data_IF_039536368866
#
_entry.id   IF_039536368866
#
_cell.length_a   1.000
_cell.length_b   1.000
_cell.length_c   1.000
_cell.angle_alpha   90.00
_cell.angle_beta   90.00
_cell.angle_gamma   90.00
#
_symmetry.space_group_name_H-M   'P 1'
#
loop_
_entity.id
_entity.type
_entity.pdbx_description
1 polymer ?
#
# COMPACT_ATOMS: atom_id res chain seq x y z
N UNK A 1 1.68 -28.93 6.94
CA UNK A 1 1.58 -27.56 6.94
C UNK A 1 1.90 -26.51 6.36
N UNK A 2 1.56 -25.93 5.57
CA UNK A 2 1.50 -24.64 4.66
C UNK A 2 2.38 -23.76 5.40
N UNK A 3 3.77 -23.32 5.06
CA UNK A 3 4.65 -22.21 5.66
C UNK A 3 4.50 -21.26 4.99
N UNK A 4 4.09 -19.57 5.68
CA UNK A 4 4.27 -18.84 4.91
C UNK A 4 4.92 -17.40 5.91
N UNK A 5 5.60 -16.16 5.74
CA UNK A 5 6.36 -15.32 6.44
C UNK A 5 5.98 -13.92 5.91
N UNK A 6 6.76 -12.80 6.75
CA UNK A 6 6.94 -11.76 6.13
C UNK A 6 8.26 -11.60 6.76
N UNK A 7 8.96 -10.79 5.28
CA UNK A 7 10.10 -10.45 5.60
C UNK A 7 10.47 -8.99 5.71
N UNK A 8 11.51 -8.63 6.49
CA UNK A 8 11.88 -7.19 7.24
C UNK A 8 12.66 -6.94 8.28
N UNK A 9 13.01 -5.94 7.96
CA UNK A 9 13.87 -5.38 8.92
C UNK A 9 13.74 -3.91 9.27
N UNK A 10 13.18 -3.14 10.22
CA UNK A 10 12.97 -4.31 11.32
C UNK A 10 11.51 -5.04 11.42
N UNK A 11 11.26 -5.79 12.27
CA UNK A 11 9.76 -6.48 11.52
C UNK A 11 9.43 -6.98 13.33
N UNK A 12 9.79 -6.64 14.16
CA UNK A 12 9.13 -6.85 15.54
C UNK A 12 7.59 -6.61 15.66
N UNK A 13 7.47 -5.54 15.19
CA UNK A 13 5.89 -4.65 15.67
C UNK A 13 5.31 -5.21 14.15
N UNK A 14 5.46 -6.09 13.70
CA UNK A 14 4.65 -6.61 12.39
C UNK A 14 3.63 -6.85 12.57
N UNK A 15 2.40 -6.84 12.27
CA UNK A 15 1.13 -7.00 12.12
C UNK A 15 0.27 -8.04 11.06
N UNK A 16 1.23 -8.37 10.25
CA UNK A 16 1.09 -9.56 9.48
C UNK A 16 0.74 -10.85 10.02
N UNK A 17 1.34 -10.89 10.91
CA UNK A 17 1.23 -12.85 11.44
C UNK A 17 -0.28 -12.59 11.93
N UNK A 18 -0.44 -11.74 12.87
CA UNK A 18 -2.14 -11.64 13.19
C UNK A 18 -3.34 -11.90 12.82
N UNK A 19 -2.93 -10.76 11.01
CA UNK A 19 -3.88 -10.28 10.48
C UNK A 19 -4.03 -12.03 9.27
N UNK A 20 -3.11 -12.50 8.83
CA UNK A 20 -2.89 -14.01 8.34
C UNK A 20 -3.91 -15.19 9.21
N UNK A 21 -3.08 -15.18 10.31
CA UNK A 21 -3.68 -16.12 11.52
C UNK A 21 -5.04 -15.75 11.44
N UNK A 22 -5.84 -14.28 11.39
CA UNK A 22 -7.43 -14.60 11.38
C UNK A 22 -8.15 -15.17 10.45
N UNK A 23 -7.05 -14.24 9.23
CA UNK A 23 -7.97 -15.16 8.21
C UNK A 23 -7.90 -16.12 7.65
N UNK A 24 -6.71 -17.03 8.23
CA UNK A 24 -6.94 -18.61 8.66
C UNK A 24 -7.75 -19.33 9.15
N UNK A 25 -8.06 -18.71 10.57
CA UNK A 25 -8.98 -19.03 11.31
C UNK A 25 -10.52 -18.74 10.67
N UNK A 26 -10.49 -17.99 9.81
CA UNK A 26 -11.94 -17.34 9.46
C UNK A 26 -12.01 -18.11 8.35
N UNK A 27 -11.55 -18.74 7.61
CA UNK A 27 -11.52 -19.65 5.85
C UNK A 27 -11.26 -21.00 6.17
N UNK A 28 -10.84 -21.27 7.43
CA UNK A 28 -10.55 -22.98 7.69
C UNK A 28 -9.45 -23.46 7.10
N UNK A 29 -8.60 -21.92 6.72
CA UNK A 29 -6.93 -22.78 6.34
C UNK A 29 -5.61 -23.06 7.01
N UNK A 30 -5.16 -24.20 6.94
CA UNK A 30 -4.33 -24.76 8.05
C UNK A 30 -3.28 -24.25 7.30
N UNK A 31 -2.59 -23.58 8.01
CA UNK A 31 -1.01 -22.65 7.67
C UNK A 31 -0.67 -22.35 8.78
N UNK A 32 0.73 -21.64 9.23
CA UNK A 32 1.63 -20.93 10.16
C UNK A 32 2.24 -20.03 9.34
N UNK A 33 2.16 -18.94 9.79
CA UNK A 33 2.23 -17.50 9.16
C UNK A 33 3.61 -16.94 10.54
N UNK A 34 4.63 -16.75 10.06
CA UNK A 34 5.97 -16.10 11.09
C UNK A 34 6.32 -14.56 10.64
N UNK A 35 6.66 -13.86 11.56
CA UNK A 35 7.79 -12.81 11.18
C UNK A 35 9.29 -13.62 11.20
N UNK A 36 9.51 -12.80 9.92
CA UNK A 36 10.93 -13.37 9.96
C UNK A 36 11.45 -12.18 9.63
N UNK A 37 12.79 -12.21 10.54
CA UNK A 37 13.75 -11.12 10.35
C UNK A 37 15.09 -11.22 9.45
N UNK A 38 14.39 -10.76 7.98
CA UNK A 38 16.08 -10.94 7.03
C UNK A 38 17.24 -9.88 7.40
N UNK A 39 18.23 -10.22 7.14
CA UNK A 39 19.84 -9.36 6.78
C UNK A 39 19.78 -8.74 6.07
N UNK A 40 19.87 -7.36 6.30
CA UNK A 40 19.59 -6.71 4.61
C UNK A 40 21.13 -6.53 3.86
N UNK A 41 22.21 -7.37 3.89
CA UNK A 41 23.52 -7.81 3.05
C UNK A 41 23.29 -8.74 2.14
N UNK A 42 22.21 -9.54 3.08
CA UNK A 42 21.55 -10.94 1.97
C UNK A 42 20.38 -11.59 1.90
N UNK A 43 19.72 -10.76 1.83
CA UNK A 43 18.33 -11.17 1.59
C UNK A 43 17.77 -12.04 0.49
N UNK A 44 18.41 -11.59 -0.44
CA UNK A 44 18.41 -12.77 -1.52
C UNK A 44 18.29 -14.26 -1.38
N UNK A 45 19.65 -14.73 -0.66
CA UNK A 45 20.05 -16.05 -0.45
C UNK A 45 19.09 -16.49 1.02
N UNK A 46 18.77 -15.29 1.97
CA UNK A 46 17.79 -15.56 3.02
C UNK A 46 16.36 -15.81 2.58
N UNK A 47 15.84 -15.30 1.65
CA UNK A 47 14.41 -15.76 0.91
C UNK A 47 14.14 -17.24 0.39
N UNK A 48 15.78 -17.15 -0.37
CA UNK A 48 15.83 -18.76 -1.45
C UNK A 48 15.77 -19.87 -0.62
N UNK A 49 16.48 -19.93 1.19
CA UNK A 49 16.73 -20.74 1.84
C UNK A 49 14.78 -21.10 2.74
N UNK A 50 14.18 -20.13 2.40
CA UNK A 50 13.18 -20.05 3.19
C UNK A 50 12.16 -20.84 1.93
N UNK A 51 12.31 -20.38 0.74
CA UNK A 51 11.49 -21.08 -0.37
C UNK A 51 12.04 -22.68 -1.05
N UNK A 52 12.50 -23.19 -0.02
CA UNK A 52 13.43 -24.43 -0.21
C UNK A 52 11.84 -25.38 0.44
N UNK A 53 11.18 -24.67 1.52
CA UNK A 53 9.74 -25.50 1.95
C UNK A 53 8.79 -24.49 2.07
N UNK A 54 9.39 -23.60 2.69
CA UNK A 54 8.03 -22.28 2.25
C UNK A 54 6.97 -22.37 1.05
N UNK A 55 5.88 -21.81 1.06
CA UNK A 55 5.12 -21.49 0.00
C UNK A 55 4.38 -19.92 -0.28
N UNK A 56 4.89 -19.41 0.61
CA UNK A 56 5.10 -17.90 0.19
C UNK A 56 5.34 -16.81 0.60
N UNK A 57 5.48 -15.81 0.59
CA UNK A 57 6.21 -14.45 1.82
C UNK A 57 5.33 -13.33 1.53
N UNK A 58 4.91 -12.95 2.52
CA UNK A 58 4.95 -10.76 2.40
C UNK A 58 6.41 -10.12 2.52
N UNK A 59 6.43 -8.88 1.90
CA UNK A 59 7.61 -8.32 1.68
C UNK A 59 7.34 -6.90 2.61
N UNK A 60 8.21 -6.87 3.35
CA UNK A 60 7.86 -5.15 3.73
C UNK A 60 8.87 -4.72 3.30
N UNK A 61 9.50 -3.40 3.56
CA UNK A 61 10.76 -2.44 3.80
C UNK A 61 11.74 -2.99 4.59
N UNK A 62 13.40 -2.97 3.88
CA UNK A 62 13.52 -2.03 2.92
C UNK A 62 13.64 -3.03 1.08
N UNK A 63 12.94 -4.53 1.41
CA UNK A 63 13.11 -5.56 0.65
C UNK A 63 12.10 -5.65 -0.64
N UNK A 64 11.58 -5.02 -0.88
CA UNK A 64 10.25 -4.50 -1.78
C UNK A 64 11.09 -4.79 -3.37
N UNK A 65 12.07 -3.80 -3.72
CA UNK A 65 13.09 -4.01 -4.63
C UNK A 65 13.86 -5.23 -5.15
N UNK A 66 14.14 -5.59 -3.99
CA UNK A 66 15.61 -6.81 -3.95
C UNK A 66 14.06 -8.24 -4.32
N UNK A 67 13.38 -8.10 -3.37
CA UNK A 67 12.21 -9.48 -3.83
C UNK A 67 11.57 -9.20 -5.34
N UNK A 68 11.01 -7.88 -6.34
CA UNK A 68 11.37 -8.06 -7.38
C UNK A 68 12.34 -8.47 -8.30
N UNK A 69 13.67 -8.07 -8.00
CA UNK A 69 14.82 -9.25 -8.94
C UNK A 69 14.93 -10.41 -8.55
N UNK A 70 14.42 -10.82 -7.34
CA UNK A 70 14.37 -12.68 -7.03
C UNK A 70 13.35 -13.19 -7.37
N UNK A 71 12.35 -12.52 -7.83
CA UNK A 71 11.43 -13.38 -8.62
C UNK A 71 11.48 -14.04 -9.77
N UNK A 72 11.16 -15.13 -9.87
CA UNK A 72 11.54 -16.04 -11.39
C UNK A 72 10.39 -15.42 -12.12
N UNK A 73 9.03 -15.01 -12.14
CA UNK A 73 8.50 -15.07 -12.72
C UNK A 73 7.25 -13.46 -12.08
N UNK A 74 7.18 -12.40 -12.49
CA UNK A 74 5.98 -11.12 -12.02
C UNK A 74 5.04 -11.31 -12.72
N UNK A 75 3.63 -10.96 -11.83
CA UNK A 75 2.77 -10.03 -12.52
C UNK A 75 2.76 -8.97 -13.09
N UNK A 76 1.82 -8.70 -14.20
CA UNK A 76 1.67 -7.13 -14.78
C UNK A 76 1.71 -6.31 -13.41
N UNK A 77 1.30 -6.29 -12.29
CA UNK A 77 1.23 -5.28 -11.84
C UNK A 77 2.40 -5.26 -10.47
N UNK A 78 3.04 -6.13 -11.09
CA UNK A 78 4.58 -6.19 -9.96
C UNK A 78 5.67 -5.53 -10.77
N UNK A 79 5.22 -5.64 -11.78
CA UNK A 79 6.18 -5.37 -13.31
C UNK A 79 6.04 -3.83 -13.19
N UNK A 80 5.15 -3.39 -13.19
CA UNK A 80 4.56 -1.70 -13.65
C UNK A 80 4.81 -1.28 -11.82
N UNK A 81 4.85 -1.71 -11.01
CA UNK A 81 4.86 -1.52 -9.84
C UNK A 81 6.84 -1.31 -9.02
N UNK A 82 7.08 -2.08 -10.26
CA UNK A 82 8.97 -2.38 -9.95
C UNK A 82 9.30 -2.85 -8.37
N UNK A 83 8.43 -3.69 -7.84
CA UNK A 83 8.20 -3.80 -6.65
C UNK A 83 7.50 -4.62 -6.13
N UNK A 84 8.07 -5.73 -5.34
CA UNK A 84 6.93 -6.75 -5.01
C UNK A 84 6.72 -6.67 -3.25
N UNK A 85 5.92 -7.25 -3.18
CA UNK A 85 5.31 -7.27 -1.45
C UNK A 85 4.68 -8.55 -1.08
N UNK A 86 4.49 -9.72 -2.38
CA UNK A 86 3.90 -10.88 -1.72
C UNK A 86 4.75 -11.83 -3.24
N UNK A 87 4.95 -12.92 -2.33
CA UNK A 87 5.96 -13.85 -2.90
C UNK A 87 5.08 -14.95 -2.65
N UNK A 88 5.08 -16.19 -3.98
CA UNK A 88 4.28 -17.30 -3.98
C UNK A 88 5.15 -18.05 -4.82
N UNK A 89 5.31 -19.50 -4.02
CA UNK A 89 5.61 -20.61 -4.34
C UNK A 89 4.64 -21.35 -5.52
N UNK A 90 5.34 -21.54 -7.00
CA UNK A 90 4.18 -22.21 -7.91
C UNK A 90 5.01 -24.06 -7.25
N UNK A 91 3.92 -24.95 -8.84
CA UNK A 91 3.90 -25.92 -8.52
C UNK A 91 5.03 -26.22 -9.02
N UNK A 92 5.66 -25.84 -9.95
CA UNK A 92 7.30 -25.93 -10.81
C UNK A 92 8.35 -25.80 -9.72
N UNK A 93 7.89 -25.18 -8.65
CA UNK A 93 8.42 -24.48 -7.87
C UNK A 93 9.83 -23.55 -7.89
N UNK A 94 9.30 -22.74 -8.87
CA UNK A 94 9.51 -20.99 -9.55
C UNK A 94 8.64 -20.41 -8.45
N UNK A 95 9.21 -19.21 -8.16
CA UNK A 95 8.93 -17.81 -7.27
C UNK A 95 8.50 -17.01 -7.81
N UNK A 96 6.49 -16.75 -7.87
CA UNK A 96 5.92 -16.08 -8.13
C UNK A 96 5.84 -14.39 -7.46
N UNK A 97 6.53 -13.04 -8.09
CA UNK A 97 6.42 -11.69 -7.58
C UNK A 97 5.14 -11.01 -7.77
N UNK A 98 4.15 -10.78 -6.86
CA UNK A 98 2.91 -9.79 -6.69
C UNK A 98 3.20 -8.82 -5.93
N UNK A 99 2.60 -7.49 -6.30
CA UNK A 99 2.45 -6.05 -5.37
C UNK A 99 0.91 -5.90 -5.19
N UNK A 100 0.62 -6.28 -4.28
CA UNK A 100 -1.10 -6.10 -3.10
C UNK A 100 -1.29 -5.21 -2.87
N UNK A 101 0.10 -4.28 -2.86
CA UNK A 101 -0.52 -2.81 -1.97
C UNK A 101 -1.29 -1.61 -2.56
N UNK A 102 -1.21 -1.64 -4.02
CA UNK A 102 -1.96 -0.64 -4.27
C UNK A 102 -3.38 -1.10 -4.40
N UNK A 103 -3.39 -2.90 -4.90
CA UNK A 103 -4.89 -3.23 -4.77
C UNK A 103 -5.85 -2.90 -3.38
N UNK A 104 -4.95 -3.09 -2.07
CA UNK A 104 -5.14 -3.27 -1.04
C UNK A 104 -5.91 -1.92 -0.78
N UNK A 105 -4.93 -0.74 -1.41
CA UNK A 105 -5.14 0.63 -1.57
C UNK A 105 -6.84 1.24 -2.08
N UNK A 106 -6.97 0.40 -3.33
CA UNK A 106 -7.95 1.08 -4.09
C UNK A 106 -9.29 0.53 -3.08
N UNK A 107 -9.18 -0.86 -2.96
CA UNK A 107 -10.27 -1.68 -2.25
C UNK A 107 -10.47 -1.25 -0.74
N UNK A 108 -9.95 -0.43 -0.46
CA UNK A 108 -10.20 0.28 1.27
C UNK A 108 -10.73 1.34 0.96
N UNK A 109 -10.07 2.37 -0.03
CA UNK A 109 -10.72 3.70 -0.58
C UNK A 109 -12.20 3.68 -1.33
N UNK A 110 -12.54 2.26 -1.93
CA UNK A 110 -13.79 2.64 -3.00
C UNK A 110 -14.50 1.72 -1.99
N UNK A 111 -14.27 0.17 -1.66
CA UNK A 111 -15.23 0.05 -0.48
C UNK A 111 -15.20 0.26 1.08
N UNK A 112 -14.06 0.04 2.05
CA UNK A 112 -14.28 0.32 2.98
C UNK A 112 -14.88 1.98 3.50
N UNK A 113 -14.18 2.76 2.45
CA UNK A 113 -14.57 3.85 2.86
C UNK A 113 -15.88 4.42 2.05
N UNK A 114 -15.79 3.96 1.01
CA UNK A 114 -16.90 4.02 0.00
C UNK A 114 -16.66 5.16 -1.10
N UNK A 115 -15.63 5.61 -1.17
CA UNK A 115 -15.47 6.52 -2.15
C UNK A 115 -15.16 6.21 -3.69
N UNK A 116 -15.88 6.80 -4.38
CA UNK A 116 -15.62 5.94 -5.76
C UNK A 116 -14.61 7.64 -6.61
N UNK A 117 -13.75 6.62 -7.12
CA UNK A 117 -12.36 7.47 -7.49
C UNK A 117 -12.82 7.85 -9.18
N UNK A 118 -13.91 7.20 -9.84
CA UNK A 118 -14.32 8.17 -10.70
C UNK A 118 -14.27 9.37 -11.36
N UNK A 119 -14.49 9.88 -12.29
CA UNK A 119 -14.44 10.99 -12.97
C UNK A 119 -14.13 12.01 -11.89
N UNK A 120 -12.89 11.49 -10.13
CA UNK A 120 -12.35 12.27 -9.51
C UNK A 120 -10.96 13.07 -10.17
N UNK A 121 -10.63 14.11 -9.64
CA UNK A 121 -9.41 14.52 -9.60
C UNK A 121 -8.85 14.19 -8.02
N UNK A 122 -7.81 13.32 -8.39
CA UNK A 122 -6.94 12.80 -7.32
C UNK A 122 -5.34 13.38 -7.27
N UNK A 123 -5.35 14.08 -6.02
CA UNK A 123 -3.87 13.99 -5.71
C UNK A 123 -3.03 13.26 -4.66
N UNK A 124 -1.52 13.03 -5.28
CA UNK A 124 -1.07 11.92 -4.75
C UNK A 124 0.23 12.82 -4.54
N UNK A 125 0.81 12.22 -2.93
CA UNK A 125 1.65 13.44 -2.52
C UNK A 125 2.81 12.30 -2.32
N UNK A 126 4.03 12.38 -3.02
CA UNK A 126 5.24 11.92 -3.26
C UNK A 126 5.53 11.12 -4.63
N UNK A 127 6.84 10.62 -4.50
CA UNK A 127 7.35 9.70 -5.87
C UNK A 127 8.04 8.91 -5.84
N UNK A 128 7.80 8.27 -4.36
CA UNK A 128 8.46 6.93 -3.75
C UNK A 128 7.73 5.20 -4.40
N UNK A 129 8.42 4.23 -3.66
CA UNK A 129 7.97 3.34 -3.58
C UNK A 129 6.16 2.79 -4.09
N UNK A 130 5.74 3.41 -2.68
CA UNK A 130 4.25 3.46 -2.47
C UNK A 130 3.58 3.77 -3.60
N UNK A 131 3.65 5.32 -3.98
CA UNK A 131 3.19 5.86 -5.12
C UNK A 131 2.93 4.92 -6.15
N UNK A 132 4.62 4.55 -6.97
CA UNK A 132 4.66 3.66 -7.91
C UNK A 132 3.68 2.50 -8.38
N UNK A 133 3.78 1.75 -6.99
CA UNK A 133 2.96 0.52 -6.88
C UNK A 133 1.09 1.10 -6.49
N UNK A 134 0.73 2.31 -6.46
CA UNK A 134 -0.50 2.54 -6.21
C UNK A 134 -1.06 3.12 -7.71
N UNK A 135 -0.30 3.78 -9.11
CA UNK A 135 -0.58 4.48 -9.76
C UNK A 135 -1.44 3.68 -10.61
N UNK A 136 -0.96 2.04 -11.23
CA UNK A 136 -2.27 1.71 -12.02
C UNK A 136 -3.34 1.21 -11.60
N UNK A 137 -3.43 0.83 -10.05
CA UNK A 137 -4.82 0.16 -9.67
C UNK A 137 -5.50 1.88 -9.47
N UNK A 138 -4.96 2.80 -9.18
CA UNK A 138 -5.71 4.08 -9.27
C UNK A 138 -6.58 4.79 -10.10
N UNK A 139 -5.44 4.51 -11.63
CA UNK A 139 -5.72 4.98 -13.19
C UNK A 139 -6.60 3.50 -13.61
N UNK A 140 -6.75 2.77 -12.67
CA UNK A 140 -7.75 2.02 -13.63
C UNK A 140 -9.52 1.93 -12.89
N UNK A 141 -9.29 2.72 -12.13
CA UNK A 141 -10.58 3.70 -11.38
C UNK A 141 -11.06 4.83 -12.55
N UNK A 142 -10.28 4.92 -13.52
CA UNK A 142 -10.62 6.46 -14.31
C UNK A 142 -10.71 7.47 -13.99
N UNK A 143 -9.94 7.72 -13.29
CA UNK A 143 -9.96 9.68 -12.27
C UNK A 143 -10.24 10.28 -13.66
N UNK A 144 -11.06 11.39 -13.30
CA UNK A 144 -10.86 12.73 -14.16
C UNK A 144 -9.06 12.74 -14.22
N UNK A 145 -8.31 13.19 -13.53
CA UNK A 145 -6.81 13.46 -13.59
C UNK A 145 -6.29 12.88 -12.05
N UNK A 146 -4.84 12.69 -12.26
CA UNK A 146 -4.08 12.54 -11.01
C UNK A 146 -3.01 13.11 -11.12
N UNK A 147 -3.15 13.62 -10.24
CA UNK A 147 -1.64 14.81 -10.02
C UNK A 147 -0.84 14.17 -9.08
N UNK A 148 0.58 13.95 -9.60
CA UNK A 148 2.08 13.25 -8.42
C UNK A 148 2.40 14.89 -7.82
N UNK A 149 2.35 15.02 -6.84
CA UNK A 149 3.43 15.90 -6.46
C UNK A 149 4.41 15.54 -5.48
N UNK A 150 5.49 16.00 -5.70
CA UNK A 150 6.84 16.02 -5.11
C UNK A 150 7.40 16.58 -4.83
N UNK A 151 8.14 17.18 -4.13
CA UNK A 151 9.12 17.81 -3.45
C UNK A 151 10.87 17.65 -4.75
N UNK A 152 10.88 16.86 -5.04
CA UNK A 152 12.19 16.54 -6.45
C UNK A 152 11.06 15.99 -7.24
N UNK A 153 10.40 17.23 -8.33
CA UNK A 153 9.24 17.48 -9.45
C UNK A 153 9.87 16.35 -10.29
N UNK A 154 11.18 16.34 -11.02
CA UNK A 154 12.23 15.21 -11.68
C UNK A 154 11.21 14.26 -11.44
N UNK A 155 11.19 13.77 -9.93
CA UNK A 155 10.93 12.14 -9.55
C UNK A 155 9.35 11.67 -10.25
N UNK A 156 8.76 13.13 -9.86
CA UNK A 156 7.54 13.06 -10.18
C UNK A 156 6.97 12.65 -11.55
N UNK A 157 7.32 13.25 -12.79
CA UNK A 157 7.71 13.61 -13.68
C UNK A 157 7.87 12.39 -14.41
N UNK A 158 9.23 11.62 -14.13
CA UNK A 158 9.42 10.54 -14.85
C UNK A 158 8.15 9.52 -14.20
N UNK A 159 7.80 9.49 -13.23
CA UNK A 159 6.29 8.60 -12.96
C UNK A 159 5.11 8.91 -14.08
N UNK A 160 5.09 10.05 -13.84
CA UNK A 160 4.09 10.70 -14.86
C UNK A 160 4.19 10.48 -16.41
N UNK A 161 5.94 10.45 -16.70
CA UNK A 161 5.95 9.68 -18.35
C UNK A 161 5.59 8.30 -18.28
N UNK A 162 6.39 7.46 -17.05
CA UNK A 162 6.28 5.82 -17.44
C UNK A 162 4.71 5.21 -17.32
N UNK A 163 3.49 6.07 -16.35
CA UNK A 163 2.01 5.75 -16.90
C UNK A 163 1.51 6.64 -17.44
N UNK A 164 2.02 7.13 -18.06
CA UNK A 164 1.18 8.11 -19.43
C UNK A 164 -0.34 7.18 -20.48
N UNK A 165 0.96 6.14 -20.53
CA UNK A 165 -0.17 4.67 -21.20
C UNK A 165 -1.53 4.27 -20.18
N UNK A 166 -1.40 4.50 -19.00
CA UNK A 166 -2.67 4.29 -18.48
C UNK A 166 -3.87 5.12 -17.99
N UNK A 167 -3.70 6.47 -18.13
CA UNK A 167 -4.55 7.45 -17.72
C UNK A 167 -4.08 8.67 -17.61
N UNK A 168 -4.95 10.32 -17.12
CA UNK A 168 -4.74 11.05 -17.27
C UNK A 168 -3.82 11.49 -16.32
N UNK A 169 -2.20 11.32 -15.91
CA UNK A 169 -1.36 11.30 -14.67
C UNK A 169 -0.52 12.45 -15.47
N UNK A 170 -0.14 13.35 -14.05
CA UNK A 170 0.71 14.58 -14.12
C UNK A 170 1.84 15.04 -13.22
N UNK A 171 2.57 15.61 -13.36
CA UNK A 171 3.58 16.07 -12.12
C UNK A 171 3.50 17.56 -12.00
N UNK A 172 3.59 17.30 -10.48
CA UNK A 172 3.80 19.17 -10.23
C UNK A 172 4.86 19.37 -9.18
N UNK A 173 5.06 20.30 -8.62
CA UNK A 173 5.39 20.86 -7.42
C UNK A 173 4.72 21.23 -6.58
N UNK A 174 5.20 21.18 -5.47
CA UNK A 174 3.94 21.57 -4.43
C UNK A 174 3.46 23.31 -4.18
N UNK A 175 4.51 24.00 -5.03
CA UNK A 175 3.98 25.51 -5.06
C UNK A 175 2.70 26.27 -6.26
N UNK A 176 2.88 25.22 -7.30
CA UNK A 176 2.08 25.00 -7.70
C UNK A 176 0.58 24.39 -8.20
N UNK A 177 0.18 24.02 -6.62
CA UNK A 177 -1.33 23.62 -6.27
C UNK A 177 -1.87 24.30 -5.69
N UNK A 178 -2.66 25.24 -6.02
CA UNK A 178 -3.74 26.04 -5.87
C UNK A 178 -5.67 25.89 -5.79
N UNK A 179 -5.41 25.10 -6.68
CA UNK A 179 -7.04 24.42 -6.88
C UNK A 179 -7.53 23.11 -5.63
N UNK A 180 -8.91 23.06 -5.38
CA UNK A 180 -9.35 21.87 -4.83
C UNK A 180 -9.39 21.19 -5.35
N UNK A 181 -9.08 19.69 -4.88
CA UNK A 181 -9.28 18.59 -5.39
C UNK A 181 -10.11 17.61 -4.59
N UNK A 182 -10.80 16.40 -5.46
CA UNK A 182 -11.70 15.69 -4.75
C UNK A 182 -11.33 14.80 -3.60
N UNK A 183 -9.87 13.76 -3.76
CA UNK A 183 -9.51 13.22 -3.24
C UNK A 183 -7.67 13.50 -3.23
N UNK A 184 -7.30 13.44 -1.95
CA UNK A 184 -5.79 13.70 -1.50
C UNK A 184 -5.34 12.35 -0.61
N UNK A 185 -4.26 11.69 -1.58
CA UNK A 185 -3.37 10.29 -0.93
C UNK A 185 -2.08 11.20 -0.41
N UNK A 186 -1.91 11.24 0.48
CA UNK A 186 -0.74 11.05 1.55
C UNK A 186 -0.10 9.31 1.32
N UNK A 187 1.16 9.70 0.60
CA UNK A 187 2.24 8.96 0.37
C UNK A 187 3.91 9.04 0.82
N UNK A 188 3.81 9.96 1.51
CA UNK A 188 5.08 10.58 1.84
C UNK A 188 5.48 9.89 3.31
N UNK A 189 6.30 9.54 3.66
CA UNK A 189 6.69 9.12 5.53
C UNK A 189 6.93 10.34 6.57
N UNK A 190 6.48 11.92 5.58
CA UNK A 190 6.83 12.68 6.79
C UNK A 190 6.08 12.94 7.77
N UNK A 191 4.60 12.05 7.70
CA UNK A 191 3.67 12.19 8.75
C UNK A 191 4.11 11.06 9.88
N UNK A 192 5.37 10.02 9.71
CA UNK A 192 5.29 9.63 10.50
C UNK A 192 6.24 10.10 11.65
N UNK A 193 7.02 11.05 11.25
CA UNK A 193 8.06 12.68 11.72
C UNK A 193 6.92 13.17 12.36
N UNK A 194 6.02 13.73 12.32
CA UNK A 194 4.76 14.08 12.85
C UNK A 194 4.58 15.72 11.86
N UNK A 195 5.42 15.40 10.55
CA UNK A 195 5.72 16.43 9.55
C UNK A 195 4.55 16.39 8.05
N UNK A 196 4.16 17.87 7.60
CA UNK A 196 3.32 17.50 6.87
C UNK A 196 4.03 18.08 5.37
N UNK A 197 4.02 17.52 4.12
CA UNK A 197 4.36 18.38 3.11
C UNK A 197 3.92 19.46 2.53
N UNK A 198 4.56 20.19 2.01
CA UNK A 198 4.30 21.83 2.62
C UNK A 198 2.98 21.90 0.94
N UNK A 199 1.99 21.43 1.64
CA UNK A 199 0.77 21.65 0.79
C UNK A 199 -0.21 23.14 0.99
N UNK A 200 -0.71 23.31 0.29
CA UNK A 200 -1.68 24.54 0.31
C UNK A 200 -3.30 23.95 1.37
N UNK A 201 -3.63 25.19 1.97
CA UNK A 201 -4.72 24.73 3.05
C UNK A 201 -6.16 24.72 1.78
N UNK A 202 -5.62 26.00 0.55
CA UNK A 202 -6.95 25.98 -0.81
C UNK A 202 -7.17 24.41 -1.40
N UNK A 203 -6.47 23.25 -1.10
CA UNK A 203 -6.80 21.88 -2.02
C UNK A 203 -7.42 21.39 -1.25
N UNK A 204 -7.92 21.96 -0.16
CA UNK A 204 -9.23 21.48 0.75
C UNK A 204 -10.45 22.09 0.56
N UNK A 205 -11.57 21.47 -0.06
CA UNK A 205 -12.58 21.96 -0.01
C UNK A 205 -13.72 21.44 1.18
N UNK A 206 -13.80 22.13 2.22
CA UNK A 206 -14.32 21.70 2.90
C UNK A 206 -15.53 21.01 3.01
N UNK A 207 -15.89 20.15 3.48
CA UNK A 207 -17.05 19.18 3.63
C UNK A 207 -17.16 18.59 2.30
N UNK A 208 -16.35 18.21 1.70
CA UNK A 208 -16.45 17.61 -0.10
C UNK A 208 -14.88 16.87 -0.28
N UNK A 209 -14.04 17.76 -0.22
CA UNK A 209 -11.90 16.20 -0.19
C UNK A 209 -11.98 15.36 0.60
N UNK A 210 -11.91 14.20 0.12
CA UNK A 210 -11.40 13.20 1.39
C UNK A 210 -10.10 13.35 1.18
N UNK A 211 -9.27 12.96 1.98
CA UNK A 211 -8.01 12.86 2.78
C UNK A 211 -7.63 11.35 2.91
N UNK A 212 -6.52 10.57 2.59
CA UNK A 212 -5.90 9.54 3.07
C UNK A 212 -4.59 9.11 3.36
N UNK A 213 -4.30 8.84 3.71
CA UNK A 213 -2.77 9.01 4.46
C UNK A 213 -2.65 7.29 4.57
N UNK A 214 -1.87 6.89 3.86
CA UNK A 214 -0.80 5.79 3.54
C UNK A 214 -0.47 5.53 4.84
N UNK A 215 0.47 6.24 5.52
CA UNK A 215 0.48 5.94 6.97
C UNK A 215 -0.70 5.93 7.97
N UNK A 216 -0.19 5.00 9.32
CA UNK A 216 -0.37 4.18 9.99
C UNK A 216 -0.08 5.00 11.49
N UNK A 217 -0.88 4.83 12.61
CA UNK A 217 0.01 5.31 14.10
C UNK A 217 -1.18 5.04 15.09
N UNK A 218 -0.82 5.07 16.49
CA UNK A 218 -1.78 4.86 17.44
C UNK A 218 -2.59 6.15 17.77
N UNK A 219 -1.87 7.52 17.66
CA UNK A 219 -2.56 9.01 17.30
C UNK A 219 -2.84 9.02 16.00
N UNK A 220 -3.83 9.69 14.96
CA UNK A 220 -4.32 10.36 13.91
C UNK A 220 -2.43 10.89 13.72
N UNK A 221 -2.56 10.84 12.68
CA UNK A 221 -1.18 11.30 11.59
C UNK A 221 -1.33 12.59 11.47
N UNK A 222 0.26 13.31 11.53
CA UNK A 222 0.00 14.77 11.12
C UNK A 222 -0.94 15.19 10.04
N UNK A 223 -0.65 14.43 8.97
CA UNK A 223 -1.37 14.46 7.76
C UNK A 223 -3.00 14.56 8.38
N UNK A 224 -3.46 13.51 8.86
CA UNK A 224 -4.94 13.19 9.11
C UNK A 224 -5.67 14.27 9.92
N UNK A 225 -4.74 14.87 10.79
CA UNK A 225 -5.36 15.87 11.86
C UNK A 225 -5.38 17.53 11.02
N UNK A 226 -4.73 17.81 10.49
CA UNK A 226 -3.96 18.88 9.58
C UNK A 226 -5.42 18.57 8.54
N UNK A 227 -5.86 17.82 8.06
CA UNK A 227 -7.11 17.36 6.54
C UNK A 227 -8.09 17.42 7.82
N UNK A 228 -8.65 17.38 9.11
CA UNK A 228 -9.70 17.35 9.63
C UNK A 228 -9.50 18.40 10.27
N UNK A 229 -8.74 19.47 10.78
CA UNK A 229 -8.70 21.07 10.90
C UNK A 229 -9.11 22.08 9.72
N UNK A 230 -8.88 21.36 8.29
CA UNK A 230 -9.18 22.12 7.37
C UNK A 230 -10.47 21.75 6.80
N UNK A 231 -11.28 20.83 7.36
CA UNK A 231 -12.39 20.14 6.94
C UNK A 231 -12.69 19.51 6.20
N UNK A 232 -11.74 18.69 5.72
CA UNK A 232 -12.16 17.49 5.17
C UNK A 232 -13.28 16.88 5.33
N UNK A 233 -14.03 16.10 3.97
CA UNK A 233 -15.27 15.47 4.47
C UNK A 233 -15.02 14.18 5.06
N UNK A 234 -13.69 13.55 5.21
CA UNK A 234 -13.05 12.71 5.39
C UNK A 234 -12.14 12.48 6.09
N UNK A 235 -11.38 12.26 6.79
CA UNK A 235 -9.75 12.23 7.06
C UNK A 235 -9.35 10.24 7.20
N UNK A 236 -8.60 9.44 6.67
CA UNK A 236 -8.37 8.59 7.16
C UNK A 236 -6.85 7.80 7.14
N UNK A 237 -6.53 6.93 7.69
CA UNK A 237 -5.06 5.85 7.83
C UNK A 237 -5.47 5.14 7.00
N UNK A 238 -3.30 4.42 7.05
CA UNK A 238 -3.68 3.46 5.94
C UNK A 238 -3.79 2.04 6.73
N UNK A 239 -4.27 2.08 7.74
CA UNK A 239 -4.72 0.83 8.41
C UNK A 239 -5.42 0.12 7.87
N UNK A 240 -6.46 0.23 7.06
CA UNK A 240 -7.49 -0.41 5.86
C UNK A 240 -7.03 -1.02 5.01
N UNK A 241 -5.64 -0.11 3.99
CA UNK A 241 -4.73 -0.65 2.97
C UNK A 241 -3.83 -1.92 3.71
N UNK A 242 -3.54 -2.04 5.00
CA UNK A 242 -2.79 -2.56 5.44
C UNK A 242 -3.38 -4.15 5.67
N UNK A 243 -4.81 -3.96 5.66
CA UNK A 243 -5.67 -5.18 5.72
C UNK A 243 -6.26 -5.72 4.78
N UNK A 244 -6.66 -4.67 3.39
CA UNK A 244 -7.08 -5.20 2.16
C UNK A 244 -6.00 -5.49 1.56
N UNK A 245 -4.69 -5.29 1.38
CA UNK A 245 -3.33 -5.84 0.42
C UNK A 245 -3.07 -6.81 0.95
N UNK A 246 -3.51 -7.39 3.00
CA UNK A 246 -2.84 -8.78 3.13
C UNK A 246 -4.27 -10.00 2.91
N UNK A 247 -5.13 -9.41 2.44
CA UNK A 247 -6.65 -10.49 2.43
C UNK A 247 -6.30 -10.65 0.60
N UNK A 248 -5.92 -9.51 -0.50
CA UNK A 248 -5.49 -9.96 -1.22
C UNK A 248 -4.45 -11.17 -1.33
N UNK A 249 -3.31 -10.78 -0.89
CA UNK A 249 -2.19 -11.63 -0.95
C UNK A 249 -2.42 -13.30 -0.43
N UNK A 250 -3.78 -13.38 0.74
CA UNK A 250 -4.18 -14.12 0.99
C UNK A 250 -5.17 -15.22 -0.31
N UNK A 251 -6.02 -14.22 -0.86
CA UNK A 251 -6.78 -14.53 -1.93
C UNK A 251 -5.85 -15.49 -3.24
N UNK A 252 -4.66 -14.60 -3.17
CA UNK A 252 -3.50 -15.36 -3.86
C UNK A 252 -2.85 -16.43 -3.67
N UNK A 253 -2.35 -16.57 -2.29
CA UNK A 253 -2.20 -18.18 -1.82
C UNK A 253 -3.43 -19.65 -1.86
N UNK A 254 -4.39 -18.74 -0.83
CA UNK A 254 -5.35 -19.90 -0.71
C UNK A 254 -6.49 -19.95 -1.57
N UNK A 255 -7.17 -19.22 -2.17
CA UNK A 255 -7.72 -18.97 -3.63
C UNK A 255 -9.31 -18.70 -3.06
N UNK A 256 -9.23 -17.94 -1.61
CA UNK A 256 -10.16 -17.35 -0.76
C UNK A 256 -10.17 -16.49 -0.49
N UNK A 257 -11.14 -15.55 -0.29
CA UNK A 257 -11.34 -13.92 0.09
C UNK A 257 -11.81 -14.00 1.86
N UNK A 258 -10.71 -13.61 2.01
CA UNK A 258 -10.97 -13.86 3.94
C UNK A 258 -11.90 -12.05 3.95
N UNK A 259 -12.89 -12.42 4.90
CA UNK A 259 -13.31 -10.99 5.59
C UNK A 259 -12.79 -9.84 6.22
N UNK A 260 -12.26 -8.41 5.93
CA UNK A 260 -11.51 -8.02 6.31
C UNK A 260 -12.38 -6.98 7.38
N UNK A 261 -13.25 -6.61 7.15
CA UNK A 261 -14.00 -5.62 8.13
C UNK A 261 -13.52 -6.43 10.10
N UNK A 262 -13.63 -7.00 10.46
CA UNK A 262 -13.58 -7.88 11.88
C UNK A 262 -12.22 -8.11 11.97
N UNK A 263 -11.28 -8.17 11.58
CA UNK A 263 -9.90 -7.71 11.48
C UNK A 263 -9.58 -6.67 11.24
N UNK A 264 -9.60 -5.49 10.81
CA UNK A 264 -9.53 -4.10 10.99
C UNK A 264 -9.64 -3.57 12.18
N UNK A 265 -11.09 -4.10 12.56
CA UNK A 265 -11.87 -3.91 14.18
C UNK A 265 -11.44 -4.00 15.63
N UNK A 266 -10.71 -5.11 14.84
CA UNK A 266 -9.92 -5.78 16.01
C UNK A 266 -7.98 -4.88 16.07
N UNK A 267 -7.63 -4.93 14.83
CA UNK A 267 -6.37 -3.94 15.04
C UNK A 267 -6.35 -2.51 15.34
N UNK A 268 -7.79 -1.82 14.81
CA UNK A 268 -7.87 -0.31 15.66
C UNK A 268 -8.38 -0.46 17.22
N UNK A 269 -8.64 -1.36 17.50
CA UNK A 269 -8.80 -1.64 19.38
C UNK A 269 -7.32 -1.92 20.23
N UNK A 270 -6.41 -2.91 19.14
CA UNK A 270 -5.32 -2.69 19.88
C UNK A 270 -4.25 -1.67 19.35
N UNK A 271 -4.52 -0.74 18.27
CA UNK A 271 -3.59 0.43 18.09
C UNK A 271 -4.10 1.99 19.25
N UNK A 272 -5.77 1.40 19.39
CA UNK A 272 -5.54 2.57 20.86
C UNK A 272 -6.14 2.15 22.11
N UNK A 273 -5.39 0.83 22.31
CA UNK A 273 -4.79 0.33 23.66
C UNK A 273 -3.53 0.95 23.76
#
# INVERSE_FOLDING_TARGET
MDQYVVFGNPIGHSKSPLIHRSFAEQTGQALDYQASLAPLDDFTAFAQAFFQQGRGANVTVPFKEEAFRLADRLTERAQRAGAVNTLIKLDDGSVLGDNTDGAGLVRDLTINCGVSLRGQRILLLGAGGAVRGALEPLLAQQPLALVIANRTVEKAERLAQEFADLGPVFASSFDWLQESVDVIINATSASLAGELPPISPSLIEPGKTFCYDMMYCKEPTAFCRWATEQGAAQSVDGLGMLVEQAAEAFLLWRGVRPDSAPVLAELRRQLAG
#
